data_IF_872571387951
#
_entry.id   IF_872571387951
#
_cell.length_a   1.000
_cell.length_b   1.000
_cell.length_c   1.000
_cell.angle_alpha   90.00
_cell.angle_beta   90.00
_cell.angle_gamma   90.00
#
_symmetry.space_group_name_H-M   'P 1'
#
loop_
_entity.id
_entity.type
_entity.pdbx_description
1 polymer ?
#
# COMPACT_ATOMS: atom_id res chain seq x y z
N UNK A 1 -22.40 -43.50 -32.33
CA UNK A 1 -21.33 -41.93 -32.23
C UNK A 1 -19.86 -42.57 -31.91
N UNK A 2 -19.02 -42.13 -32.46
CA UNK A 2 -17.09 -42.47 -32.46
C UNK A 2 -16.76 -41.92 -31.22
N UNK A 3 -16.31 -42.55 -29.86
CA UNK A 3 -15.74 -41.59 -28.90
C UNK A 3 -14.61 -42.45 -29.10
N UNK A 4 -13.47 -40.49 -29.38
CA UNK A 4 -12.39 -40.42 -29.73
C UNK A 4 -11.52 -40.79 -27.88
N UNK A 5 -10.86 -41.88 -27.96
CA UNK A 5 -9.68 -42.35 -26.92
C UNK A 5 -8.31 -41.75 -27.11
N UNK A 6 -8.41 -40.69 -26.76
CA UNK A 6 -7.45 -39.85 -27.21
C UNK A 6 -5.47 -40.68 -26.15
N UNK A 7 -5.03 -41.97 -26.95
CA UNK A 7 -4.03 -42.27 -26.42
C UNK A 7 -2.83 -41.85 -26.56
N UNK A 8 -2.82 -40.50 -25.95
CA UNK A 8 -1.34 -39.77 -25.42
C UNK A 8 -0.44 -40.61 -24.55
N UNK A 9 0.58 -41.09 -24.67
CA UNK A 9 1.93 -41.21 -24.09
C UNK A 9 2.61 -40.40 -23.60
N UNK A 10 2.36 -39.87 -22.20
CA UNK A 10 2.88 -38.70 -21.31
C UNK A 10 4.22 -38.98 -20.46
N UNK A 11 4.16 -40.52 -20.58
CA UNK A 11 5.07 -40.70 -19.71
C UNK A 11 6.64 -40.60 -19.27
N UNK A 12 6.93 -40.28 -20.11
CA UNK A 12 8.56 -39.10 -20.56
C UNK A 12 8.31 -38.07 -19.83
N UNK A 13 6.86 -37.17 -19.77
CA UNK A 13 7.13 -35.59 -19.20
C UNK A 13 6.41 -36.06 -17.46
N UNK A 14 5.74 -36.94 -17.48
CA UNK A 14 5.65 -37.45 -16.11
C UNK A 14 7.21 -38.02 -15.06
N UNK A 15 7.78 -38.58 -15.72
CA UNK A 15 8.99 -38.69 -15.10
C UNK A 15 10.04 -37.72 -14.89
N UNK A 16 9.66 -36.91 -16.30
CA UNK A 16 10.62 -35.71 -16.03
C UNK A 16 10.34 -34.94 -15.17
N UNK A 17 9.05 -34.46 -14.73
CA UNK A 17 8.27 -33.23 -13.83
C UNK A 17 8.62 -34.11 -12.66
N UNK A 18 8.18 -35.21 -12.70
CA UNK A 18 8.88 -35.71 -11.17
C UNK A 18 9.91 -35.77 -10.32
N UNK A 19 10.76 -35.93 -10.94
CA UNK A 19 12.35 -35.73 -10.80
C UNK A 19 12.78 -34.19 -10.82
N UNK A 20 12.03 -33.39 -11.31
CA UNK A 20 11.92 -31.67 -11.05
C UNK A 20 11.10 -31.74 -9.48
N UNK A 21 10.20 -32.25 -9.41
CA UNK A 21 9.42 -31.72 -8.30
C UNK A 21 10.08 -32.01 -7.08
N UNK A 22 11.10 -33.31 -7.14
CA UNK A 22 12.11 -34.13 -5.62
C UNK A 22 13.03 -32.64 -5.85
N UNK A 23 13.58 -32.13 -7.03
CA UNK A 23 15.11 -31.46 -7.15
C UNK A 23 14.61 -30.00 -6.39
N UNK A 24 13.41 -29.79 -6.69
CA UNK A 24 13.49 -28.33 -6.66
C UNK A 24 11.97 -28.06 -6.17
N UNK A 25 11.52 -28.46 -4.92
CA UNK A 25 9.82 -28.44 -4.33
C UNK A 25 8.95 -27.34 -4.34
N UNK A 26 9.95 -26.22 -4.26
CA UNK A 26 9.37 -25.07 -3.96
C UNK A 26 9.13 -24.00 -5.43
N UNK A 27 9.68 -25.06 -6.45
CA UNK A 27 9.93 -23.83 -7.72
C UNK A 27 8.56 -24.01 -8.87
N UNK A 28 8.01 -23.48 -8.94
CA UNK A 28 6.37 -23.31 -9.99
C UNK A 28 6.59 -24.07 -11.58
N UNK A 29 5.42 -24.02 -12.13
CA UNK A 29 5.78 -24.57 -13.84
C UNK A 29 6.73 -23.39 -14.47
N UNK A 30 6.97 -22.50 -14.63
CA UNK A 30 8.10 -21.91 -15.47
C UNK A 30 9.36 -22.03 -15.09
N UNK A 31 9.64 -22.77 -14.17
CA UNK A 31 11.05 -23.05 -13.79
C UNK A 31 11.26 -24.53 -13.61
N UNK A 32 10.33 -25.05 -13.99
CA UNK A 32 10.20 -26.49 -14.73
C UNK A 32 10.55 -26.79 -16.12
N UNK A 33 9.47 -26.15 -16.55
CA UNK A 33 9.17 -26.15 -18.11
C UNK A 33 10.77 -25.69 -18.96
N UNK A 34 11.24 -24.23 -18.35
CA UNK A 34 12.32 -23.62 -19.01
C UNK A 34 13.57 -24.51 -18.59
N UNK A 35 13.74 -25.57 -17.56
CA UNK A 35 14.73 -26.57 -17.02
C UNK A 35 14.37 -27.99 -17.99
N UNK A 36 13.56 -28.27 -18.07
CA UNK A 36 13.73 -29.25 -19.21
C UNK A 36 13.82 -28.92 -20.78
N UNK A 37 13.68 -27.34 -21.13
CA UNK A 37 13.73 -27.20 -22.51
C UNK A 37 15.35 -26.91 -22.43
N UNK A 38 15.83 -26.55 -21.56
CA UNK A 38 17.47 -26.43 -21.36
C UNK A 38 18.20 -27.77 -21.54
N UNK A 39 17.39 -29.24 -21.05
CA UNK A 39 17.80 -30.12 -21.13
C UNK A 39 17.59 -30.71 -22.14
N UNK A 40 17.28 -30.12 -23.37
CA UNK A 40 16.97 -30.32 -24.89
C UNK A 40 15.57 -31.01 -24.89
N UNK A 41 14.40 -31.34 -24.39
CA UNK A 41 12.91 -31.66 -24.60
C UNK A 41 12.39 -30.78 -25.35
N UNK A 42 12.30 -31.11 -26.26
CA UNK A 42 11.43 -30.25 -27.20
C UNK A 42 10.05 -29.92 -26.81
N UNK A 43 8.93 -30.74 -25.99
CA UNK A 43 7.90 -30.80 -25.61
C UNK A 43 7.31 -29.30 -26.02
N UNK A 44 5.82 -29.53 -26.56
CA UNK A 44 4.95 -28.58 -26.37
C UNK A 44 4.81 -27.87 -25.01
N UNK A 45 4.98 -26.63 -24.69
CA UNK A 45 4.57 -26.03 -23.42
C UNK A 45 3.02 -26.37 -22.95
N UNK A 46 2.18 -26.42 -23.82
CA UNK A 46 0.89 -26.73 -23.62
C UNK A 46 0.89 -28.40 -23.04
N UNK A 47 1.37 -29.18 -24.09
CA UNK A 47 1.48 -30.79 -23.18
C UNK A 47 2.15 -30.81 -22.09
N UNK A 48 3.09 -30.40 -21.56
CA UNK A 48 3.70 -30.45 -20.26
C UNK A 48 2.56 -29.35 -19.23
N UNK A 49 2.53 -28.49 -19.60
CA UNK A 49 1.38 -27.86 -18.95
C UNK A 49 -0.35 -28.36 -18.38
N UNK A 50 -0.11 -29.09 -18.70
CA UNK A 50 -1.74 -30.52 -19.43
C UNK A 50 -1.19 -31.31 -17.89
N UNK A 51 -0.20 -32.09 -18.19
CA UNK A 51 0.69 -33.40 -16.91
C UNK A 51 1.38 -32.59 -15.68
N UNK A 52 1.56 -31.54 -15.72
CA UNK A 52 1.79 -30.80 -14.48
C UNK A 52 0.75 -30.23 -13.73
N UNK A 53 -0.24 -30.20 -14.27
CA UNK A 53 -2.01 -29.89 -13.75
C UNK A 53 -2.20 -31.05 -13.47
N UNK A 54 -2.11 -32.45 -14.07
CA UNK A 54 -2.87 -33.69 -13.65
C UNK A 54 -2.03 -34.14 -12.43
N UNK A 55 -0.69 -34.23 -12.38
CA UNK A 55 0.27 -34.60 -11.27
C UNK A 55 -0.12 -33.47 -9.89
N UNK A 56 -0.84 -32.70 -10.31
CA UNK A 56 -1.17 -31.87 -8.73
C UNK A 56 -0.08 -30.69 -8.24
N UNK A 57 0.59 -30.95 -8.70
CA UNK A 57 2.33 -29.83 -8.86
C UNK A 57 2.21 -28.51 -8.49
N UNK A 58 0.92 -28.16 -8.46
CA UNK A 58 1.00 -26.31 -8.65
C UNK A 58 0.95 -26.19 -6.56
N UNK A 59 1.69 -25.20 -7.14
CA UNK A 59 2.12 -24.69 -5.66
C UNK A 59 0.90 -24.20 -5.13
N UNK A 60 0.83 -24.63 -3.73
CA UNK A 60 -0.03 -23.82 -2.80
C UNK A 60 -0.01 -21.97 -2.77
N UNK A 61 -0.51 -20.61 -3.34
CA UNK A 61 -0.43 -19.80 -3.68
C UNK A 61 -1.47 -19.42 -2.45
N UNK A 62 -1.44 -18.70 -1.08
CA UNK A 62 -2.15 -18.06 -0.32
C UNK A 62 -2.84 -16.64 -1.00
N UNK A 63 -4.21 -17.51 -1.19
CA UNK A 63 -5.36 -15.88 -1.88
C UNK A 63 -5.29 -14.92 -0.96
N UNK A 64 -4.53 -13.91 -1.29
CA UNK A 64 -4.90 -12.78 -0.45
C UNK A 64 -6.33 -12.57 -0.22
N UNK A 65 -6.75 -12.67 1.30
CA UNK A 65 -8.29 -12.24 1.42
C UNK A 65 -8.77 -10.71 1.06
N UNK A 66 -9.37 -10.43 0.52
CA UNK A 66 -10.15 -9.47 -0.07
C UNK A 66 -10.26 -8.66 1.81
N UNK A 67 -9.84 -7.63 2.28
CA UNK A 67 -10.85 -6.96 3.12
C UNK A 67 -12.07 -6.70 2.82
N UNK A 68 -12.87 -6.75 3.39
CA UNK A 68 -14.24 -6.44 3.27
C UNK A 68 -14.38 -5.06 3.24
N UNK A 69 -14.71 -4.23 1.76
CA UNK A 69 -15.17 -2.56 1.82
C UNK A 69 -15.85 -2.08 2.89
N UNK A 70 -14.65 -1.48 3.45
CA UNK A 70 -15.14 -0.20 4.66
C UNK A 70 -15.98 0.58 3.87
N UNK A 71 -17.09 0.90 4.78
CA UNK A 71 -18.04 2.13 4.62
C UNK A 71 -17.52 3.20 4.49
N UNK A 72 -17.97 4.26 3.06
CA UNK A 72 -17.18 5.46 2.85
C UNK A 72 -18.14 6.26 3.62
N UNK A 73 -17.27 6.41 4.53
CA UNK A 73 -18.13 8.10 5.62
C UNK A 73 -18.01 9.45 4.71
N UNK A 74 -18.58 10.17 4.33
CA UNK A 74 -18.12 11.07 3.77
C UNK A 74 -17.81 12.47 4.43
N UNK A 75 -16.63 12.96 4.04
CA UNK A 75 -16.41 13.93 5.19
C UNK A 75 -17.14 15.05 5.31
N UNK A 76 -17.37 15.00 6.28
CA UNK A 76 -18.25 16.75 6.70
C UNK A 76 -17.30 17.93 5.74
N UNK A 77 -18.65 18.73 5.30
CA UNK A 77 -17.92 19.92 4.74
C UNK A 77 -18.06 21.23 5.95
N UNK A 78 -17.07 21.92 6.11
CA UNK A 78 -17.47 22.70 6.66
C UNK A 78 -18.15 24.16 6.49
N UNK A 79 -18.55 24.44 7.16
CA UNK A 79 -19.62 25.87 6.50
C UNK A 79 -18.68 27.33 7.30
N UNK A 80 -17.97 26.83 8.00
CA UNK A 80 -17.40 28.60 8.58
C UNK A 80 -15.72 28.12 8.65
N UNK A 81 -15.19 29.35 7.87
CA UNK A 81 -13.60 29.55 8.31
C UNK A 81 -13.23 29.18 9.81
N UNK A 82 -12.40 28.25 10.06
CA UNK A 82 -11.30 28.40 11.28
C UNK A 82 -12.41 27.09 11.39
N UNK A 83 -12.94 26.42 11.15
CA UNK A 83 -14.04 25.27 11.46
C UNK A 83 -13.02 23.91 11.82
N UNK A 84 -12.70 23.80 10.38
CA UNK A 84 -11.62 22.24 10.01
C UNK A 84 -10.84 22.49 9.25
N UNK A 85 -9.36 21.91 9.92
CA UNK A 85 -8.28 22.35 9.06
C UNK A 85 -7.74 21.22 8.76
N UNK A 86 -7.33 20.66 7.60
CA UNK A 86 -6.59 19.70 7.23
C UNK A 86 -5.06 19.75 7.26
N UNK A 87 -4.14 18.78 7.60
CA UNK A 87 -2.99 18.85 7.55
C UNK A 87 -2.13 17.59 6.80
N UNK A 88 -1.27 17.88 5.94
CA UNK A 88 -0.52 16.93 5.00
C UNK A 88 0.91 17.22 5.01
N UNK A 89 1.23 16.26 4.49
CA UNK A 89 3.20 16.24 4.26
C UNK A 89 3.43 15.60 2.97
N UNK A 90 3.85 16.89 2.21
CA UNK A 90 4.48 16.39 0.93
C UNK A 90 6.02 15.89 0.95
N UNK A 91 6.68 15.36 0.14
CA UNK A 91 7.80 14.66 0.25
C UNK A 91 8.74 15.17 -1.31
N UNK A 92 9.79 16.10 -1.25
CA UNK A 92 10.46 16.43 -2.77
C UNK A 92 12.15 16.15 -2.16
N UNK A 93 12.74 16.23 -3.26
CA UNK A 93 14.18 16.13 -3.60
C UNK A 93 14.93 17.22 -4.19
N UNK A 94 15.44 17.75 -2.80
CA UNK A 94 16.69 19.00 -3.71
C UNK A 94 16.99 19.00 -5.13
N UNK A 95 18.34 18.88 -5.78
CA UNK A 95 18.87 19.48 -6.85
C UNK A 95 20.26 18.89 -6.73
N UNK A 96 20.64 18.86 -5.31
CA UNK A 96 21.81 17.91 -4.30
C UNK A 96 21.25 16.52 -3.94
N UNK A 97 19.92 16.01 -4.29
CA UNK A 97 19.41 14.64 -3.58
C UNK A 97 19.15 14.58 -2.58
N UNK A 98 19.11 15.47 -1.87
CA UNK A 98 18.65 15.59 0.19
C UNK A 98 16.98 15.71 -0.03
N UNK A 99 16.61 14.63 0.46
CA UNK A 99 15.27 14.31 0.36
C UNK A 99 14.69 15.49 1.87
N UNK A 100 13.33 16.73 0.74
CA UNK A 100 12.77 17.09 2.11
C UNK A 100 11.01 17.02 2.04
N UNK A 101 10.59 17.43 3.36
CA UNK A 101 9.59 17.55 3.43
C UNK A 101 8.79 18.50 3.84
N UNK A 102 8.00 19.27 2.75
CA UNK A 102 6.92 19.85 3.33
C UNK A 102 5.60 19.85 4.54
N UNK A 103 5.59 20.46 5.56
CA UNK A 103 4.05 20.19 5.77
C UNK A 103 3.35 21.36 5.79
N UNK A 104 1.82 21.01 5.75
CA UNK A 104 1.14 21.91 4.98
C UNK A 104 0.07 21.67 6.05
N UNK A 105 -0.51 22.99 6.58
CA UNK A 105 -1.46 23.31 6.72
C UNK A 105 -2.84 24.26 6.13
N UNK A 106 -3.71 23.56 5.62
CA UNK A 106 -5.09 24.47 5.31
C UNK A 106 -6.46 24.43 5.28
N UNK A 107 -6.82 25.58 5.96
CA UNK A 107 -8.43 25.31 5.89
C UNK A 107 -9.14 24.86 5.34
N UNK A 108 -10.16 23.86 5.53
CA UNK A 108 -10.86 23.45 4.58
C UNK A 108 -12.20 24.13 4.10
N UNK A 109 -12.66 25.21 4.46
CA UNK A 109 -14.09 25.97 4.07
C UNK A 109 -13.46 26.35 2.89
N UNK A 110 -12.41 27.51 2.98
CA UNK A 110 -11.69 28.32 2.07
C UNK A 110 -10.77 27.74 1.06
N UNK A 111 -10.38 27.09 1.53
CA UNK A 111 -9.29 26.42 1.29
C UNK A 111 -7.87 27.30 1.06
N UNK A 112 -7.74 28.07 2.03
CA UNK A 112 -6.85 28.76 2.50
C UNK A 112 -5.43 28.03 2.86
N UNK A 113 -3.75 27.85 2.66
CA UNK A 113 -3.11 27.64 3.03
C UNK A 113 -2.47 28.44 4.17
N UNK A 114 -3.00 27.89 5.09
CA UNK A 114 -2.34 28.93 6.80
C UNK A 114 -1.16 28.82 7.05
N UNK A 115 -0.32 27.67 6.73
CA UNK A 115 1.28 27.65 7.00
C UNK A 115 1.70 26.46 6.38
N UNK A 116 2.73 26.75 5.02
CA UNK A 116 3.74 25.84 4.27
C UNK A 116 4.96 25.96 5.40
N UNK A 117 5.19 24.71 5.69
CA UNK A 117 7.08 24.63 6.91
C UNK A 117 7.49 23.63 5.98
N UNK A 118 8.83 24.14 5.34
CA UNK A 118 9.61 23.35 4.58
C UNK A 118 10.85 22.61 6.16
N UNK A 119 11.56 21.58 5.51
CA UNK A 119 12.72 20.52 6.44
C UNK A 119 12.92 19.45 5.89
N UNK A 120 14.65 19.57 6.67
CA UNK A 120 14.94 17.73 5.70
C UNK A 120 14.21 16.81 6.68
N UNK A 121 14.08 17.72 7.77
CA UNK A 121 13.49 16.65 8.95
C UNK A 121 12.12 17.19 9.76
N UNK A 122 11.17 16.56 10.07
CA UNK A 122 9.89 16.98 10.54
C UNK A 122 9.49 16.25 11.40
N UNK A 123 9.81 16.44 12.43
CA UNK A 123 9.38 15.41 13.86
C UNK A 123 8.02 15.98 14.34
N UNK A 124 7.33 15.22 15.23
CA UNK A 124 5.50 15.93 15.70
C UNK A 124 6.43 16.89 16.38
N UNK A 125 7.36 17.50 17.16
CA UNK A 125 7.36 18.32 17.97
C UNK A 125 7.36 19.70 17.08
N UNK A 126 8.08 19.71 16.10
CA UNK A 126 7.69 20.75 15.07
C UNK A 126 6.42 21.28 13.85
N UNK A 127 6.02 19.87 14.31
CA UNK A 127 4.26 20.17 14.06
C UNK A 127 3.63 21.16 15.21
N UNK A 128 3.71 20.29 16.11
CA UNK A 128 2.93 21.05 17.45
C UNK A 128 3.70 23.06 17.71
N UNK A 129 4.84 23.61 17.22
CA UNK A 129 5.40 24.48 17.37
C UNK A 129 4.86 25.22 16.38
N UNK A 130 4.68 25.20 14.95
CA UNK A 130 4.11 25.14 13.94
C UNK A 130 2.37 25.85 14.32
N UNK A 131 1.61 24.72 14.52
CA UNK A 131 -0.06 25.11 15.22
C UNK A 131 0.07 26.03 16.17
N UNK A 132 1.56 25.98 17.30
CA UNK A 132 1.45 26.80 18.38
C UNK A 132 1.52 28.67 17.59
N UNK A 133 2.38 28.52 16.40
CA UNK A 133 2.34 29.91 16.04
C UNK A 133 0.62 30.36 15.27
N UNK A 134 0.24 28.97 14.31
CA UNK A 134 -0.84 29.57 14.29
C UNK A 134 -2.00 29.93 15.26
N UNK A 135 -2.27 29.46 16.39
CA UNK A 135 -2.94 29.74 17.31
C UNK A 135 -2.63 31.22 18.03
N UNK A 136 -1.58 31.58 17.66
CA UNK A 136 -1.36 33.40 18.08
C UNK A 136 -1.56 34.36 17.14
N UNK A 137 -1.35 33.49 15.86
CA UNK A 137 -2.05 34.50 14.84
C UNK A 137 -3.69 34.33 14.16
N UNK A 138 -4.24 33.23 14.13
CA UNK A 138 -5.58 33.33 13.97
C UNK A 138 -6.63 32.64 14.68
N UNK A 139 -5.65 31.43 16.15
CA UNK A 139 -6.22 30.84 16.60
C UNK A 139 -6.45 29.49 16.22
N UNK A 140 -7.44 28.55 17.23
CA UNK A 140 -7.35 26.89 16.50
C UNK A 140 -8.69 26.76 16.36
N UNK A 141 -8.95 25.62 15.46
CA UNK A 141 -10.01 24.96 14.78
C UNK A 141 -10.17 24.29 16.11
N UNK A 142 -11.85 23.69 15.64
CA UNK A 142 -12.42 22.60 16.65
C UNK A 142 -11.91 21.48 15.98
N UNK A 143 -11.43 21.11 14.59
CA UNK A 143 -11.29 20.15 14.07
C UNK A 143 -9.84 19.87 13.43
N UNK A 144 -8.90 19.18 14.15
CA UNK A 144 -7.73 19.20 12.45
C UNK A 144 -8.22 17.69 12.03
N UNK A 145 -8.09 17.03 10.68
CA UNK A 145 -7.98 16.12 10.30
C UNK A 145 -6.10 15.95 9.50
N UNK A 146 -5.79 14.87 9.61
CA UNK A 146 -4.60 14.18 9.04
C UNK A 146 -4.49 12.74 8.49
N UNK A 147 -3.91 12.23 8.31
CA UNK A 147 -3.66 10.85 7.23
C UNK A 147 -2.87 10.41 8.73
N UNK A 148 -2.78 8.97 8.65
CA UNK A 148 -1.94 8.06 9.85
C UNK A 148 -0.53 8.08 9.85
N UNK A 149 0.25 9.43 9.47
CA UNK A 149 1.53 9.58 9.47
C UNK A 149 2.02 9.09 10.62
N UNK A 150 3.09 9.10 11.00
CA UNK A 150 3.93 8.51 12.45
C UNK A 150 4.04 9.90 13.03
N UNK A 151 3.95 10.86 12.58
CA UNK A 151 4.01 12.22 12.74
C UNK A 151 2.75 12.86 13.80
N UNK A 152 1.98 12.22 13.05
CA UNK A 152 0.66 12.73 13.62
C UNK A 152 -0.29 11.53 14.31
N UNK A 153 0.34 10.44 14.77
CA UNK A 153 -0.35 9.47 15.22
C UNK A 153 0.50 9.52 16.76
N UNK A 154 1.58 10.62 16.93
CA UNK A 154 2.30 11.00 17.96
C UNK A 154 1.47 11.35 19.46
N UNK A 155 2.29 10.63 20.50
CA UNK A 155 1.62 11.15 21.90
C UNK A 155 2.32 12.50 22.50
N UNK A 156 3.09 13.78 21.68
CA UNK A 156 3.22 14.82 21.58
C UNK A 156 2.06 15.68 20.96
N UNK A 157 1.93 15.43 19.69
CA UNK A 157 0.53 15.97 19.02
C UNK A 157 -0.76 15.76 19.46
N UNK A 158 -1.21 14.31 20.34
CA UNK A 158 -2.32 14.49 20.72
C UNK A 158 -2.89 14.68 22.09
N UNK A 159 -1.50 14.77 22.77
CA UNK A 159 -1.55 15.64 24.29
C UNK A 159 -1.65 17.57 24.06
N UNK A 160 -1.30 17.70 22.47
CA UNK A 160 -0.94 19.22 22.64
C UNK A 160 -2.61 19.17 22.28
N UNK A 161 -3.45 18.90 21.12
CA UNK A 161 -4.63 18.57 20.85
C UNK A 161 -5.77 18.60 22.17
N UNK A 162 -5.11 17.33 22.83
CA UNK A 162 -6.34 17.14 24.59
C UNK A 162 -6.26 18.88 24.94
N UNK A 163 -4.91 19.17 25.13
CA UNK A 163 -4.89 20.31 25.95
C UNK A 163 -5.57 21.28 25.53
N UNK A 164 -5.27 21.80 23.76
CA UNK A 164 -6.22 22.92 23.33
C UNK A 164 -7.59 22.65 22.93
N UNK A 165 -8.28 21.12 23.46
CA UNK A 165 -9.44 21.10 23.35
C UNK A 165 -10.16 21.07 21.87
N UNK A 166 -8.52 20.27 21.18
CA UNK A 166 -8.97 20.46 19.60
C UNK A 166 -9.22 19.22 19.42
N UNK A 167 -9.85 18.82 18.33
CA UNK A 167 -10.58 17.38 18.17
C UNK A 167 -9.41 17.00 17.00
N UNK A 168 -8.63 15.96 17.26
CA UNK A 168 -8.10 15.00 15.67
C UNK A 168 -8.57 13.78 15.05
N UNK A 169 -8.69 14.14 14.01
CA UNK A 169 -9.39 12.88 13.29
C UNK A 169 -8.57 12.59 12.12
N UNK A 170 -8.54 11.39 12.06
CA UNK A 170 -7.57 10.52 11.34
C UNK A 170 -8.91 10.31 10.14
N UNK A 171 -7.95 10.73 9.07
CA UNK A 171 -8.79 10.48 7.68
C UNK A 171 -8.52 8.81 6.72
N UNK A 172 -9.24 7.82 6.31
CA UNK A 172 -9.39 6.57 6.67
C UNK A 172 -8.86 6.66 5.16
N UNK A 173 -7.64 5.25 5.19
CA UNK A 173 -6.45 5.06 3.98
C UNK A 173 -7.54 4.88 2.54
N UNK A 174 -7.06 5.20 1.53
CA UNK A 174 -8.01 5.69 0.28
C UNK A 174 -9.22 5.86 -0.04
N UNK A 175 -9.29 7.14 0.42
CA UNK A 175 -9.85 8.07 0.05
C UNK A 175 -8.71 9.81 -0.64
#
# INVERSE_FOLDING_TARGET
MWYYHTQKDDTDVIDALSRLAEELPTRGFEVYYKRLHREGHKWNRKRVLRVYRKMGLKLRRKHKKRLPSREKNPLDVPTMINEVWSMDFMADVLSDGRKVRVFNVMDDCNREALAMDVGLNYPARKVVETLGNLEEEIGLPKTIRCDNGPEFISKTLAEWCKRKRVELRFIQPGK
#
